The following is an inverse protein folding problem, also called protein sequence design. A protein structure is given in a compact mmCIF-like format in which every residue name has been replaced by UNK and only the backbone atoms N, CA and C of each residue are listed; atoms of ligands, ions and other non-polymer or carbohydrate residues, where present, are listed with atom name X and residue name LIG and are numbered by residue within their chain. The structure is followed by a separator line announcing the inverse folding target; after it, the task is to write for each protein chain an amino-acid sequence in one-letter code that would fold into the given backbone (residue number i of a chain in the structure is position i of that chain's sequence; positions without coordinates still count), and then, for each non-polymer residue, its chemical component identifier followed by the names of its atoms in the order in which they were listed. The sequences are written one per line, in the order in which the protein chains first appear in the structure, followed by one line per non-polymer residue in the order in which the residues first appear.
data_IF_372705642648
#
_entry.id   IF_372705642648
#
_cell.length_a   1.000
_cell.length_b   1.000
_cell.length_c   1.000
_cell.angle_alpha   90.00
_cell.angle_beta   90.00
_cell.angle_gamma   90.00
#
_symmetry.space_group_name_H-M   'P 1'
#
loop_
_entity.id
_entity.type
_entity.pdbx_description
1 polymer ?
#
# COMPACT_ATOMS: atom_id res chain seq x y z
N UNK A 1 -57.94 -45.54 16.18
CA UNK A 1 -57.04 -44.51 17.04
C UNK A 1 -55.95 -44.51 16.45
N UNK A 2 -55.21 -43.51 15.97
CA UNK A 2 -54.26 -42.77 16.15
C UNK A 2 -54.31 -41.38 15.93
N UNK A 3 -53.20 -40.36 16.78
CA UNK A 3 -53.46 -39.78 17.34
C UNK A 3 -51.77 -38.76 16.48
N UNK A 4 -52.59 -37.35 15.76
CA UNK A 4 -51.73 -36.78 15.18
C UNK A 4 -51.35 -35.91 15.98
N UNK A 5 -49.97 -35.70 16.43
CA UNK A 5 -48.90 -35.39 16.96
C UNK A 5 -48.69 -34.33 16.02
N UNK A 6 -48.59 -32.81 15.97
CA UNK A 6 -48.74 -31.34 15.38
C UNK A 6 -47.07 -30.91 16.25
N UNK A 7 -46.39 -31.82 15.60
CA UNK A 7 -45.11 -31.46 16.00
C UNK A 7 -45.07 -29.76 15.21
N UNK A 8 -44.67 -28.33 16.22
CA UNK A 8 -44.10 -27.36 16.10
C UNK A 8 -43.07 -27.33 15.67
N UNK A 9 -42.15 -27.70 14.20
CA UNK A 9 -41.02 -26.86 14.13
C UNK A 9 -40.61 -25.30 14.44
N UNK A 10 -40.28 -24.84 15.57
CA UNK A 10 -39.97 -23.89 15.12
C UNK A 10 -38.51 -23.64 14.82
N UNK A 11 -38.60 -22.90 13.52
CA UNK A 11 -37.52 -21.96 13.15
C UNK A 11 -36.73 -21.69 13.99
N UNK A 12 -35.71 -21.69 14.60
CA UNK A 12 -34.88 -20.80 14.94
C UNK A 12 -34.33 -20.37 14.11
N UNK A 13 -34.75 -18.61 13.67
CA UNK A 13 -33.67 -17.96 13.03
C UNK A 13 -32.27 -17.66 13.38
N UNK A 14 -31.09 -18.20 13.24
CA UNK A 14 -29.87 -17.99 13.63
C UNK A 14 -29.43 -16.75 12.31
N UNK A 15 -29.56 -15.52 13.36
CA UNK A 15 -28.87 -14.42 12.80
C UNK A 15 -27.82 -14.89 12.26
N UNK A 16 -27.18 -15.03 10.80
CA UNK A 16 -25.98 -15.27 10.27
C UNK A 16 -25.43 -14.09 10.46
N UNK A 17 -24.37 -14.43 11.39
CA UNK A 17 -23.21 -13.34 11.70
C UNK A 17 -22.22 -13.37 10.00
N UNK A 18 -22.86 -12.00 9.36
CA UNK A 18 -22.14 -11.83 7.81
C UNK A 18 -20.42 -11.99 8.44
N UNK A 19 -20.16 -13.08 7.89
CA UNK A 19 -18.91 -13.20 7.58
C UNK A 19 -18.15 -11.99 7.75
N UNK A 20 -17.02 -11.91 7.89
CA UNK A 20 -16.18 -10.29 7.60
C UNK A 20 -15.76 -10.71 6.73
N UNK A 21 -16.00 -9.26 5.68
CA UNK A 21 -15.70 -9.08 4.38
C UNK A 21 -14.55 -9.01 4.06
N UNK A 22 -13.81 -10.18 3.33
CA UNK A 22 -12.53 -10.41 2.94
C UNK A 22 -11.58 -9.66 2.84
N UNK A 23 -10.68 -9.32 3.27
CA UNK A 23 -9.93 -8.16 2.95
C UNK A 23 -9.12 -8.57 1.83
N UNK A 24 -9.34 -7.23 0.92
CA UNK A 24 -8.95 -7.21 -0.45
C UNK A 24 -7.26 -6.33 -0.66
N UNK A 25 -6.66 -6.89 -0.85
CA UNK A 25 -5.19 -6.46 -1.52
C UNK A 25 -4.64 -6.40 -2.84
N UNK A 26 -4.43 -5.40 -3.52
CA UNK A 26 -3.82 -5.24 -4.88
C UNK A 26 -2.42 -5.15 -4.94
N UNK A 27 -1.68 -5.45 -5.97
CA UNK A 27 -0.58 -5.49 -6.25
C UNK A 27 0.45 -6.00 -5.01
N UNK A 28 0.08 -7.00 -4.68
CA UNK A 28 0.68 -7.48 -3.32
C UNK A 28 0.37 -7.22 -1.73
N UNK A 29 0.20 -5.47 -1.99
CA UNK A 29 0.33 -5.30 -0.63
C UNK A 29 -0.71 -4.08 -0.26
N UNK A 30 -0.82 -3.29 -1.24
CA UNK A 30 -2.05 -2.03 -1.38
C UNK A 30 -3.12 -2.44 -0.89
N UNK A 31 -4.07 -2.20 0.85
CA UNK A 31 -5.07 -2.17 1.26
C UNK A 31 -5.86 -1.80 0.50
N UNK A 32 -7.00 -2.23 -0.27
CA UNK A 32 -8.11 -1.65 -1.11
C UNK A 32 -9.56 -1.13 -0.19
N UNK A 33 -9.45 0.22 0.32
CA UNK A 33 -10.39 0.71 1.17
C UNK A 33 -11.36 1.50 0.11
N UNK A 34 -12.28 1.89 0.51
CA UNK A 34 -13.44 2.77 -0.15
C UNK A 34 -12.94 3.95 -0.90
N UNK A 35 -11.95 4.71 -0.52
CA UNK A 35 -10.87 5.50 -1.37
C UNK A 35 -10.11 4.80 -2.30
N UNK A 36 -9.65 3.94 -2.05
CA UNK A 36 -8.60 3.46 -2.76
C UNK A 36 -8.98 2.65 -4.06
N UNK A 37 -10.56 2.14 -4.12
CA UNK A 37 -11.37 1.51 -4.57
C UNK A 37 -12.10 2.95 -5.49
N UNK A 38 -12.54 3.32 -5.11
CA UNK A 38 -13.02 4.50 -5.75
C UNK A 38 -11.98 5.45 -6.97
N UNK A 39 -11.02 5.51 -6.49
CA UNK A 39 -9.31 5.69 -7.28
C UNK A 39 -9.24 4.78 -8.57
N UNK A 40 -9.41 3.23 -8.17
CA UNK A 40 -9.24 2.58 -9.00
C UNK A 40 -10.15 1.94 -10.53
N UNK A 41 -11.45 2.51 -9.64
CA UNK A 41 -12.41 2.53 -11.02
C UNK A 41 -12.46 3.52 -11.90
N UNK A 42 -12.19 4.47 -11.42
CA UNK A 42 -12.27 5.72 -11.96
C UNK A 42 -13.55 6.44 -12.16
N UNK A 43 -14.15 7.69 -11.78
CA UNK A 43 -15.43 7.74 -11.27
C UNK A 43 -16.25 7.97 -13.13
N UNK A 44 -16.88 7.12 -13.64
CA UNK A 44 -17.49 7.08 -14.32
C UNK A 44 -18.64 8.42 -14.49
N UNK A 45 -18.55 9.38 -14.11
CA UNK A 45 -19.34 10.26 -14.35
C UNK A 45 -18.52 11.84 -13.83
N UNK A 46 -18.36 12.36 -15.02
CA UNK A 46 -18.33 13.88 -15.92
C UNK A 46 -18.16 14.60 -14.28
N UNK A 47 -17.01 14.96 -13.73
CA UNK A 47 -16.24 15.83 -13.02
C UNK A 47 -14.88 16.35 -13.13
N UNK A 48 -15.04 17.64 -13.92
CA UNK A 48 -13.32 18.06 -14.51
C UNK A 48 -13.10 18.33 -13.05
N UNK A 49 -12.05 17.31 -13.10
CA UNK A 49 -10.30 17.67 -11.79
C UNK A 49 -9.79 15.87 -12.00
N UNK A 50 -8.65 15.55 -13.10
CA UNK A 50 -8.04 14.71 -12.78
C UNK A 50 -6.86 15.39 -12.52
N UNK A 51 -6.93 15.44 -11.02
CA UNK A 51 -5.50 15.74 -9.42
C UNK A 51 -6.41 15.88 -8.09
N UNK A 52 -6.16 14.53 -7.37
CA UNK A 52 -6.51 15.02 -5.96
C UNK A 52 -7.61 14.13 -5.93
N UNK A 53 -7.82 13.09 -5.63
CA UNK A 53 -8.70 11.81 -5.27
C UNK A 53 -8.28 10.84 -3.92
N UNK A 54 -6.77 10.65 -4.19
CA UNK A 54 -5.88 10.40 -2.74
C UNK A 54 -5.51 12.00 -1.86
N UNK A 55 -6.40 11.51 -0.89
CA UNK A 55 -6.04 12.46 0.33
C UNK A 55 -4.85 12.28 0.98
N UNK A 56 -3.88 13.72 0.68
CA UNK A 56 -2.83 14.09 1.63
C UNK A 56 -2.71 14.46 3.15
N UNK A 57 -1.77 13.58 4.21
CA UNK A 57 -1.76 14.11 5.51
C UNK A 57 -1.91 15.54 5.57
N UNK A 58 -2.94 16.42 5.91
CA UNK A 58 -3.44 17.58 6.35
C UNK A 58 -1.58 18.30 6.86
N UNK A 59 -1.03 19.94 6.27
CA UNK A 59 0.30 19.73 6.98
C UNK A 59 2.10 18.75 6.59
N UNK A 60 1.47 18.16 6.06
CA UNK A 60 2.76 16.83 6.26
C UNK A 60 2.28 16.04 7.77
N UNK A 61 1.16 16.05 8.80
CA UNK A 61 1.23 15.31 9.83
C UNK A 61 0.78 14.13 10.01
N UNK A 62 1.28 13.32 10.20
CA UNK A 62 0.76 11.52 10.39
C UNK A 62 0.80 11.08 11.85
N UNK A 63 -0.30 11.37 12.50
CA UNK A 63 -0.79 11.00 13.83
C UNK A 63 -0.90 9.37 13.69
N UNK A 64 -0.12 8.73 14.67
CA UNK A 64 0.02 7.00 14.97
C UNK A 64 0.43 6.88 15.77
N UNK A 65 -0.33 5.70 16.02
CA UNK A 65 -0.81 4.35 17.06
C UNK A 65 -0.28 3.16 17.07
N UNK A 66 0.60 2.35 17.72
CA UNK A 66 1.04 1.13 17.85
C UNK A 66 0.38 -0.27 18.18
N UNK A 67 -0.07 -0.63 17.79
CA UNK A 67 -0.73 -2.00 18.95
C UNK A 67 0.37 -2.97 20.26
N UNK A 68 -0.36 -3.29 20.69
CA UNK A 68 0.43 -3.57 22.05
C UNK A 68 1.18 -5.02 21.75
N UNK A 69 0.51 -5.36 20.52
CA UNK A 69 1.18 -6.92 19.82
C UNK A 69 2.59 -6.86 18.91
N UNK A 70 2.64 -5.38 18.82
CA UNK A 70 3.63 -5.23 18.00
C UNK A 70 5.08 -5.60 18.70
N UNK A 71 5.79 -6.44 18.80
CA UNK A 71 7.13 -6.43 19.42
C UNK A 71 8.41 -5.49 19.82
N UNK A 72 8.70 -4.44 21.00
CA UNK A 72 10.03 -3.71 21.31
C UNK A 72 10.92 -3.53 19.59
N UNK A 73 11.35 -4.43 19.89
CA UNK A 73 12.51 -4.28 18.51
C UNK A 73 11.80 -3.99 17.37
N UNK A 74 10.27 -4.27 16.49
CA UNK A 74 9.86 -3.90 15.92
C UNK A 74 9.09 -2.08 15.78
N UNK A 75 8.79 -1.60 16.98
CA UNK A 75 8.69 -0.54 17.62
C UNK A 75 10.29 0.42 17.02
N UNK A 76 11.24 -0.02 17.73
CA UNK A 76 12.20 0.84 17.10
C UNK A 76 12.47 0.34 15.72
N UNK A 77 12.40 0.08 15.09
CA UNK A 77 12.67 -0.09 13.67
C UNK A 77 11.68 1.06 13.03
N UNK A 78 10.19 1.17 13.85
CA UNK A 78 9.10 1.96 13.27
C UNK A 78 9.30 3.24 13.45
N UNK A 79 9.71 3.50 15.09
CA UNK A 79 10.83 4.51 14.81
C UNK A 79 12.10 5.12 14.60
N UNK A 80 12.70 4.68 13.79
CA UNK A 80 13.82 4.60 13.27
C UNK A 80 13.46 5.09 11.68
N UNK A 81 12.33 4.19 11.37
CA UNK A 81 11.73 4.52 9.98
C UNK A 81 11.06 6.25 9.76
N UNK A 82 10.35 6.47 11.17
CA UNK A 82 10.17 7.89 10.70
C UNK A 82 11.27 8.94 10.93
N UNK A 83 12.39 8.37 11.58
CA UNK A 83 13.89 9.41 11.40
C UNK A 83 13.92 9.33 10.14
N UNK A 84 13.98 8.51 9.26
CA UNK A 84 14.51 8.51 7.99
C UNK A 84 13.77 10.07 6.65
N UNK A 85 12.59 9.67 7.00
CA UNK A 85 11.09 10.49 6.67
C UNK A 85 11.36 12.19 7.21
N UNK A 86 11.49 12.06 8.62
CA UNK A 86 11.72 13.34 9.49
C UNK A 86 13.23 14.33 8.71
N UNK A 87 13.98 13.87 8.54
CA UNK A 87 15.32 14.03 8.00
C UNK A 87 15.47 14.49 6.74
N UNK A 88 14.43 14.27 5.72
CA UNK A 88 15.05 14.80 4.14
C UNK A 88 13.68 14.99 3.94
N UNK A 89 12.34 15.65 4.52
CA UNK A 89 11.18 15.66 4.12
C UNK A 89 10.82 16.36 5.26
N UNK A 90 9.61 17.57 4.93
CA UNK A 90 8.91 18.03 5.86
C UNK A 90 7.70 17.34 6.58
N UNK A 91 7.60 15.98 5.94
CA UNK A 91 6.79 15.21 6.83
C UNK A 91 7.36 15.50 8.62
N UNK A 92 5.99 14.68 9.47
CA UNK A 92 6.36 14.12 10.68
C UNK A 92 5.36 13.50 11.56
N UNK A 93 5.86 12.58 12.39
CA UNK A 93 5.00 11.39 12.23
C UNK A 93 4.94 11.57 14.39
N UNK A 94 3.91 11.99 14.54
CA UNK A 94 3.04 12.01 15.97
C UNK A 94 2.62 11.46 16.44
N UNK A 95 2.50 10.75 18.18
CA UNK A 95 1.97 9.94 18.68
C UNK A 95 0.35 10.61 18.57
N UNK A 96 -0.56 9.69 18.36
CA UNK A 96 -2.42 10.35 18.00
C UNK A 96 -2.41 10.38 19.30
N UNK A 97 -3.60 11.60 19.36
CA UNK A 97 -4.13 11.91 20.44
C UNK A 97 -5.65 11.34 20.20
N UNK A 98 -6.45 11.69 21.60
CA UNK A 98 -7.76 11.09 21.49
C UNK A 98 -8.71 12.32 20.97
N UNK A 99 -8.11 13.12 20.34
CA UNK A 99 -9.00 13.89 19.56
C UNK A 99 -8.44 13.95 17.91
N UNK A 100 -7.52 12.93 17.45
CA UNK A 100 -7.09 13.18 16.03
C UNK A 100 -8.23 11.92 15.34
N UNK A 101 -8.83 12.49 14.67
CA UNK A 101 -10.27 11.97 14.19
C UNK A 101 -9.22 10.63 12.42
N UNK A 102 -8.19 11.22 12.33
CA UNK A 102 -7.35 10.34 11.54
C UNK A 102 -6.09 9.95 12.00
N UNK A 103 -5.49 8.89 11.75
CA UNK A 103 -4.28 8.14 12.32
C UNK A 103 -3.97 6.93 11.55
N UNK A 104 -2.76 6.73 11.80
CA UNK A 104 -2.33 5.07 11.35
C UNK A 104 -2.34 4.37 12.66
N UNK A 105 -2.95 3.21 12.46
CA UNK A 105 -2.40 2.40 13.28
C UNK A 105 -1.76 1.21 12.66
N UNK A 106 -0.35 1.03 13.33
CA UNK A 106 0.22 -0.31 13.29
C UNK A 106 -0.04 -1.18 13.97
N UNK A 107 0.04 -2.68 12.83
CA UNK A 107 -0.62 -3.85 13.72
C UNK A 107 0.54 -4.98 13.16
N UNK A 108 0.35 -6.05 13.80
CA UNK A 108 0.87 -7.24 13.50
C UNK A 108 -0.07 -8.12 12.79
N UNK A 109 -0.52 -7.90 11.54
CA UNK A 109 -1.25 -9.10 10.86
C UNK A 109 -0.53 -10.10 9.82
N UNK A 110 -1.32 -11.05 8.90
CA UNK A 110 -0.82 -11.48 8.40
C UNK A 110 -0.07 -10.92 6.86
N UNK A 111 0.98 -10.55 6.97
CA UNK A 111 1.71 -10.30 5.33
C UNK A 111 2.17 -8.76 6.02
N UNK A 112 2.68 -7.48 4.83
CA UNK A 112 3.01 -6.52 4.97
C UNK A 112 1.95 -5.75 4.09
N UNK A 113 0.94 -4.35 4.23
CA UNK A 113 0.25 -3.85 3.81
C UNK A 113 0.25 -2.32 4.23
N UNK A 114 -0.08 -2.00 3.33
CA UNK A 114 -1.26 -0.22 3.98
C UNK A 114 -2.26 -0.04 2.89
N UNK A 115 -3.03 1.05 3.15
CA UNK A 115 -3.75 1.82 2.34
C UNK A 115 -2.87 3.05 1.39
N UNK A 116 -3.28 3.57 0.27
CA UNK A 116 -2.94 4.50 -0.37
C UNK A 116 -3.19 6.13 0.03
N UNK A 117 -2.20 6.66 0.65
CA UNK A 117 -2.39 7.93 1.45
C UNK A 117 -3.53 7.95 2.58
N UNK A 118 -3.91 9.27 3.18
CA UNK A 118 -5.17 9.21 3.77
C UNK A 118 -6.68 8.94 3.95
N UNK A 119 -6.93 7.79 4.78
CA UNK A 119 -8.48 7.65 4.73
C UNK A 119 -9.54 8.10 4.89
N UNK A 120 -8.85 8.91 6.27
CA UNK A 120 -9.95 9.44 7.01
C UNK A 120 -10.63 8.22 8.16
N UNK A 121 -10.14 8.31 9.50
CA UNK A 121 -10.62 7.47 10.55
C UNK A 121 -9.32 6.91 10.87
N UNK A 122 -8.91 6.07 11.50
CA UNK A 122 -7.92 4.69 11.77
C UNK A 122 -7.63 4.27 10.39
N UNK A 123 -6.57 3.95 10.13
CA UNK A 123 -5.87 3.40 8.82
C UNK A 123 -4.86 2.38 9.32
N UNK A 124 -4.87 1.33 8.98
CA UNK A 124 -3.85 0.35 9.35
C UNK A 124 -2.73 0.36 8.49
N UNK A 125 -1.58 0.00 9.05
CA UNK A 125 -0.50 -0.46 8.89
C UNK A 125 0.25 -1.75 8.83
N UNK A 126 0.13 -2.86 8.34
CA UNK A 126 0.61 -4.03 9.15
C UNK A 126 1.89 -3.99 8.80
N UNK A 127 2.70 -4.53 9.92
CA UNK A 127 4.10 -5.26 10.11
C UNK A 127 3.67 -6.91 10.46
N UNK A 128 3.78 -7.28 9.41
CA UNK A 128 3.57 -8.96 10.38
C UNK A 128 4.83 -9.78 10.21
N UNK A 129 4.79 -11.44 10.45
CA UNK A 129 6.47 -11.60 10.27
C UNK A 129 6.76 -11.66 9.19
N UNK A 130 7.84 -11.30 8.83
CA UNK A 130 9.08 -11.50 7.95
C UNK A 130 8.73 -9.94 6.93
N UNK A 131 7.82 -9.16 7.32
CA UNK A 131 8.15 -7.32 7.27
C UNK A 131 8.66 -6.64 8.15
N UNK A 132 9.51 -7.39 9.50
CA UNK A 132 10.27 -6.69 10.42
C UNK A 132 11.41 -6.10 9.79
N UNK A 133 11.55 -5.46 9.05
CA UNK A 133 12.84 -4.84 8.14
C UNK A 133 12.32 -2.81 8.63
N UNK A 134 13.42 -2.21 8.19
CA UNK A 134 13.35 -0.74 8.07
C UNK A 134 12.92 -1.21 6.68
N UNK A 135 13.56 -1.43 5.41
CA UNK A 135 12.90 -1.55 4.28
C UNK A 135 11.31 -1.47 4.12
N UNK A 136 11.15 -2.47 4.80
CA UNK A 136 9.26 -2.62 4.49
C UNK A 136 8.55 -1.84 5.26
N UNK A 137 9.29 -0.87 6.48
CA UNK A 137 8.50 -0.27 6.92
C UNK A 137 8.69 1.10 5.97
N UNK A 138 9.86 1.42 5.94
CA UNK A 138 9.38 2.80 4.73
C UNK A 138 9.20 2.56 3.72
N UNK A 139 8.72 1.18 2.94
CA UNK A 139 7.69 1.05 1.86
C UNK A 139 6.38 1.12 2.51
N UNK A 140 5.83 0.51 3.31
CA UNK A 140 4.56 0.78 3.47
C UNK A 140 4.20 2.25 4.10
N UNK A 141 5.37 2.90 4.32
CA UNK A 141 5.36 4.11 4.98
C UNK A 141 4.72 5.06 3.59
N UNK A 142 6.15 4.41 2.44
CA UNK A 142 5.24 5.19 1.14
C UNK A 142 3.98 5.37 0.97
N UNK A 143 3.40 3.73 0.68
CA UNK A 143 1.88 3.84 0.51
C UNK A 143 0.95 4.64 1.40
N UNK A 144 1.01 4.77 2.58
CA UNK A 144 0.69 5.35 3.89
C UNK A 144 0.51 6.85 3.30
N UNK A 145 1.60 7.06 2.88
CA UNK A 145 1.28 9.04 2.33
C UNK A 145 1.63 9.04 0.87
N UNK A 146 0.79 8.03 0.26
CA UNK A 146 -0.16 8.58 -1.19
C UNK A 146 0.68 7.83 -2.58
N UNK A 147 1.76 7.22 -2.58
CA UNK A 147 2.37 6.44 -3.14
C UNK A 147 2.25 5.33 -3.63
N UNK A 148 2.10 4.83 -4.82
CA UNK A 148 1.98 3.87 -5.55
C UNK A 148 2.96 2.86 -5.99
N UNK A 149 3.04 1.71 -6.42
CA UNK A 149 4.19 1.05 -7.34
C UNK A 149 4.72 1.69 -8.12
N UNK A 150 6.43 1.62 -8.36
CA UNK A 150 6.81 2.37 -9.26
C UNK A 150 6.77 1.43 -10.79
N UNK A 151 7.02 0.71 -10.54
CA UNK A 151 6.47 -0.60 -12.09
C UNK A 151 4.92 -0.65 -12.19
N UNK A 152 4.15 0.04 -11.64
CA UNK A 152 2.68 -0.09 -12.26
C UNK A 152 2.45 1.87 -12.48
N UNK A 153 3.68 2.20 -13.27
CA UNK A 153 3.50 3.41 -13.82
C UNK A 153 3.13 3.00 -15.32
N UNK A 154 2.13 4.25 -16.17
CA UNK A 154 1.84 4.32 -17.14
C UNK A 154 2.70 4.04 -18.10
N UNK A 155 4.59 4.33 -17.91
CA UNK A 155 5.26 4.47 -19.10
C UNK A 155 6.70 3.58 -18.79
N UNK A 156 6.14 2.58 -17.92
CA UNK A 156 7.23 0.95 -17.16
C UNK A 156 7.49 0.75 -18.28
N UNK A 157 6.73 0.37 -19.52
CA UNK A 157 7.44 0.02 -20.98
C UNK A 157 8.21 0.34 -21.73
N UNK A 158 8.58 1.27 -21.50
CA UNK A 158 9.95 2.55 -21.52
C UNK A 158 10.84 1.64 -20.97
N UNK A 159 11.19 1.22 -20.28
CA UNK A 159 12.15 1.08 -18.98
C UNK A 159 12.46 -0.27 -18.59
N UNK A 160 11.53 -1.13 -18.60
CA UNK A 160 11.38 -2.45 -17.47
C UNK A 160 10.28 -3.54 -18.57
N UNK A 161 10.88 -4.87 -18.77
CA UNK A 161 9.67 -6.02 -19.49
C UNK A 161 9.56 -6.93 -18.31
N UNK A 162 7.92 -7.31 -18.82
CA UNK A 162 7.76 -8.34 -17.66
C UNK A 162 7.50 -9.36 -18.07
N UNK A 163 8.78 -10.26 -17.30
CA UNK A 163 8.39 -11.92 -17.83
C UNK A 163 7.47 -12.24 -17.64
N UNK A 164 5.97 -12.22 -18.35
CA UNK A 164 4.58 -12.92 -17.91
C UNK A 164 4.57 -14.57 -17.37
N UNK A 165 5.93 -15.30 -18.11
CA UNK A 165 5.86 -16.71 -18.24
C UNK A 165 6.74 -17.25 -16.65
N UNK A 166 6.82 -16.13 -16.18
CA UNK A 166 7.77 -16.61 -14.71
C UNK A 166 6.89 -16.34 -13.23
N UNK A 167 5.83 -15.56 -13.87
CA UNK A 167 4.95 -15.24 -12.78
C UNK A 167 3.80 -16.11 -12.59
N UNK A 168 3.64 -16.26 -10.97
CA UNK A 168 2.71 -17.05 -10.02
C UNK A 168 1.74 -16.83 -11.29
N UNK A 169 0.47 -18.00 -11.27
CA UNK A 169 -0.32 -17.48 -12.24
C UNK A 169 -1.88 -16.78 -10.99
N UNK A 170 -1.74 -16.77 -10.27
CA UNK A 170 -1.96 -15.61 -8.97
C UNK A 170 -2.13 -14.37 -8.87
N UNK A 171 -1.13 -13.94 -9.60
CA UNK A 171 0.00 -13.31 -9.18
C UNK A 171 -0.15 -11.85 -10.37
N UNK A 172 -0.48 -12.39 -12.21
CA UNK A 172 -0.18 -11.64 -12.90
C UNK A 172 -1.17 -9.86 -13.00
N UNK A 173 -2.27 -9.93 -12.09
CA UNK A 173 -2.80 -8.95 -11.73
C UNK A 173 -2.13 -7.61 -11.06
N UNK A 174 -1.00 -8.28 -10.47
CA UNK A 174 -0.12 -7.31 -9.56
C UNK A 174 0.66 -6.69 -10.56
N UNK A 175 0.79 -6.66 -11.83
CA UNK A 175 1.84 -6.41 -12.99
C UNK A 175 1.00 -5.41 -13.51
N UNK A 176 -0.15 -5.29 -13.55
CA UNK A 176 -1.32 -4.47 -14.30
C UNK A 176 -0.52 -2.60 -14.21
N UNK A 177 0.02 -2.36 -15.39
CA UNK A 177 0.11 -0.55 -15.21
C UNK A 177 -1.15 -0.09 -15.23
N UNK A 178 -1.06 1.26 -14.50
CA UNK A 178 -2.59 2.17 -14.60
C UNK A 178 -2.27 3.35 -15.97
N UNK A 179 -3.77 3.69 -16.36
CA UNK A 179 -3.56 4.23 -17.58
C UNK A 179 -3.07 5.37 -17.23
N UNK A 180 -2.58 5.70 -18.77
CA UNK A 180 -1.92 7.54 -18.85
C UNK A 180 -2.70 8.71 -17.71
N UNK A 181 -2.37 9.01 -17.06
CA UNK A 181 -3.11 10.39 -16.60
C UNK A 181 -3.79 9.92 -15.03
N UNK A 182 -3.87 8.71 -14.90
CA UNK A 182 -4.37 8.33 -13.17
C UNK A 182 -3.03 8.60 -12.19
N UNK A 183 -2.10 8.41 -12.56
CA UNK A 183 -0.85 8.20 -11.74
C UNK A 183 0.06 9.76 -11.94
N UNK A 184 0.03 11.05 -11.54
CA UNK A 184 0.86 11.93 -11.50
C UNK A 184 2.48 11.47 -10.86
N UNK A 185 3.39 11.52 -12.03
CA UNK A 185 4.52 11.36 -11.57
C UNK A 185 5.69 12.11 -11.18
N UNK A 186 4.65 13.29 -10.78
CA UNK A 186 5.14 14.62 -10.16
C UNK A 186 6.12 15.45 -11.29
N UNK A 187 6.56 14.92 -12.29
CA UNK A 187 7.21 15.06 -13.37
C UNK A 187 8.87 14.05 -12.83
N UNK A 188 8.92 13.29 -12.56
CA UNK A 188 10.08 12.43 -12.11
C UNK A 188 10.31 11.51 -13.00
N UNK A 189 11.66 11.37 -13.51
CA UNK A 189 11.58 9.82 -14.28
C UNK A 189 11.43 9.12 -13.77
N UNK A 190 11.48 7.65 -14.35
CA UNK A 190 11.17 6.43 -13.70
C UNK A 190 12.48 5.62 -13.09
N UNK A 191 12.62 5.33 -11.58
CA UNK A 191 13.21 5.08 -10.74
C UNK A 191 13.50 3.43 -10.57
N UNK A 192 14.15 2.70 -11.20
CA UNK A 192 14.39 1.17 -10.78
C UNK A 192 15.11 1.10 -9.41
N UNK A 193 15.30 2.26 -8.83
CA UNK A 193 15.79 1.27 -7.80
C UNK A 193 14.85 2.24 -6.26
N UNK A 194 13.93 2.76 -6.78
CA UNK A 194 12.64 3.30 -5.59
C UNK A 194 12.68 1.87 -4.71
N UNK A 195 12.59 2.26 -3.86
CA UNK A 195 11.79 1.56 -2.64
C UNK A 195 10.73 0.78 -2.81
N UNK A 196 9.55 1.44 -3.81
CA UNK A 196 8.54 1.04 -4.30
C UNK A 196 8.78 0.40 -5.63
N UNK A 197 9.69 0.24 -5.70
CA UNK A 197 9.89 -0.90 -7.37
C UNK A 197 10.27 -2.12 -7.18
N UNK A 198 9.04 -3.00 -7.00
CA UNK A 198 9.30 -4.65 -7.47
C UNK A 198 11.13 -5.00 -7.75
N UNK A 199 11.22 -5.88 -6.74
CA UNK A 199 12.53 -6.99 -7.22
C UNK A 199 12.58 -7.71 -8.18
N UNK A 200 13.26 -8.07 -9.10
CA UNK A 200 13.60 -8.97 -10.29
C UNK A 200 12.91 -10.35 -10.21
N UNK A 201 12.33 -10.66 -8.84
CA UNK A 201 11.84 -12.13 -8.45
C UNK A 201 10.47 -11.86 -7.51
N UNK A 202 10.24 -10.67 -8.09
CA UNK A 202 8.67 -10.59 -7.24
C UNK A 202 7.81 -11.64 -8.00
N UNK A 203 6.62 -12.33 -7.34
CA UNK A 203 5.56 -13.59 -7.27
C UNK A 203 6.31 -14.24 -8.45
N UNK A 204 7.70 -14.79 -8.42
CA UNK A 204 8.08 -15.53 -9.22
C UNK A 204 7.63 -16.87 -8.76
N UNK A 205 7.26 -17.64 -9.84
CA UNK A 205 6.75 -19.48 -9.89
C UNK A 205 7.65 -20.01 -9.21
N UNK A 206 8.69 -19.95 -10.37
CA UNK A 206 10.14 -20.90 -10.01
C UNK A 206 11.82 -20.09 -9.28
N UNK A 207 11.52 -19.14 -8.53
CA UNK A 207 12.83 -18.05 -8.46
C UNK A 207 13.56 -17.80 -9.45
N UNK A 208 13.28 -17.66 -10.77
CA UNK A 208 13.30 -16.47 -12.10
C UNK A 208 12.90 -15.16 -11.91
N UNK A 209 13.76 -14.37 -12.78
CA UNK A 209 12.84 -13.43 -12.83
C UNK A 209 12.04 -12.83 -13.38
N UNK A 210 11.14 -12.12 -12.93
CA UNK A 210 9.77 -11.48 -13.37
C UNK A 210 9.64 -9.92 -13.89
N UNK A 211 10.35 -9.45 -13.65
CA UNK A 211 10.77 -8.20 -14.25
C UNK A 211 12.33 -7.82 -14.40
N UNK A 212 13.01 -7.18 -15.38
CA UNK A 212 14.31 -6.54 -16.32
C UNK A 212 13.97 -5.43 -16.55
N UNK A 213 14.66 -4.74 -16.48
CA UNK A 213 15.19 -4.02 -17.13
C UNK A 213 15.58 -4.04 -18.26
N UNK A 214 15.20 -2.84 -19.62
CA UNK A 214 15.69 -2.94 -21.20
C UNK A 214 16.85 -2.71 -21.37
N UNK A 215 17.43 -1.78 -21.00
CA UNK A 215 18.90 -1.29 -21.42
C UNK A 215 19.95 -2.29 -20.32
N UNK A 216 19.84 -2.78 -19.14
CA UNK A 216 20.43 -3.97 -18.52
C UNK A 216 19.72 -4.93 -18.05
N UNK A 217 19.29 -6.08 -18.22
CA UNK A 217 19.21 -7.11 -17.86
C UNK A 217 19.07 -7.89 -16.31
N UNK A 218 20.84 -8.08 -16.56
CA UNK A 218 21.53 -7.91 -15.24
C UNK A 218 21.20 -6.74 -14.10
N UNK A 219 20.34 -5.73 -14.33
CA UNK A 219 20.67 -4.72 -13.22
C UNK A 219 19.71 -5.34 -12.18
N UNK A 220 19.75 -4.97 -10.79
CA UNK A 220 19.34 -5.15 -9.71
C UNK A 220 17.66 -4.55 -9.38
N UNK A 221 17.17 -4.73 -9.68
CA UNK A 221 15.52 -3.67 -9.39
C UNK A 221 15.55 -3.81 -7.96
N UNK A 222 14.33 -2.56 -8.03
CA UNK A 222 14.02 -2.53 -6.09
C UNK A 222 14.78 -1.84 -5.45
N UNK A 223 14.74 -1.31 -4.01
CA UNK A 223 14.96 -0.51 -3.24
C UNK A 223 15.33 -0.72 -2.26
N UNK A 224 16.46 -1.13 -1.24
CA UNK A 224 15.91 -1.33 0.33
C UNK A 224 15.96 0.30 0.99
N UNK A 225 16.02 1.26 0.43
CA UNK A 225 15.51 2.49 1.06
C UNK A 225 15.22 3.73 0.49
N UNK A 226 14.93 4.63 0.89
CA UNK A 226 13.81 5.71 -0.33
C UNK A 226 14.84 6.14 -0.84
N UNK A 227 14.88 6.72 -2.35
CA UNK A 227 16.03 6.40 -2.75
C UNK A 227 15.90 8.76 -3.60
N UNK A 228 17.08 8.87 -3.89
CA UNK A 228 16.43 10.39 -4.16
C UNK A 228 15.74 10.92 -4.74
N UNK A 229 14.91 10.34 -5.69
CA UNK A 229 13.98 10.33 -6.50
C UNK A 229 12.53 10.32 -5.54
N UNK A 230 12.37 9.14 -4.65
CA UNK A 230 11.10 9.11 -4.03
C UNK A 230 11.27 10.21 -3.05
N UNK A 231 12.49 10.49 -2.69
CA UNK A 231 12.62 11.89 -1.32
C UNK A 231 12.36 13.00 -2.04
N UNK A 232 12.59 13.62 -3.65
CA UNK A 232 11.98 14.19 -4.19
C UNK A 232 10.58 14.40 -4.58
N UNK A 233 10.16 13.41 -4.69
CA UNK A 233 8.98 12.72 -5.26
C UNK A 233 7.49 13.48 -3.46
N UNK A 234 8.50 12.63 -2.82
CA UNK A 234 7.28 13.35 -1.31
C UNK A 234 7.61 14.78 -1.04
N UNK A 235 8.65 15.41 -1.13
CA UNK A 235 8.88 16.85 -1.39
C UNK A 235 8.10 17.79 -1.88
N UNK A 236 7.69 17.15 -3.44
CA UNK A 236 6.79 17.85 -4.69
C UNK A 236 5.23 17.86 -3.59
N UNK A 237 5.15 16.59 -3.64
CA UNK A 237 3.67 16.10 -3.05
C UNK A 237 3.07 16.60 -2.29
N UNK A 238 4.21 17.27 -0.97
CA UNK A 238 3.68 17.79 0.64
C UNK A 238 4.61 19.39 0.52
N UNK A 239 4.62 19.83 -0.81
CA UNK A 239 5.19 20.90 -1.07
C UNK A 239 5.85 21.45 0.11
N UNK A 240 7.03 20.52 0.62
CA UNK A 240 7.91 21.17 1.39
C UNK A 240 8.81 22.00 1.23
N UNK A 241 9.13 23.15 2.19
CA UNK A 241 10.28 24.11 2.04
C UNK A 241 11.51 23.90 2.80
N UNK A 242 12.31 23.55 1.81
CA UNK A 242 13.34 22.57 2.55
C UNK A 242 14.68 23.56 2.54
#
# INVERSE_FOLDING_TARGET
MRKFVLVCMCIVFQTSKALPAKKMVVEGDILVTKNVAEFMVGSGRKRKAMKGDIMQWEGGIIPYSISSDIEPQVRQIIDNSFKVYELKTCLKFVPAKTTDSDYIHFIKDKGCYSAIGRQGGEQVISIGDGCQTQMHVLHELMHGIGFFHEQSRFDRELYVNILWWNIADDAFKNFASYDHGKLDTLGAPYDKHSILHYNNKAFSKYGDNTIESIDNPEEELGGESLSDIDIQQINKLYNCNL
#
